data_IF_923266624118
#
_entry.id   IF_923266624118
#
_cell.length_a   1.000
_cell.length_b   1.000
_cell.length_c   1.000
_cell.angle_alpha   90.00
_cell.angle_beta   90.00
_cell.angle_gamma   90.00
#
_symmetry.space_group_name_H-M   'P 1'
#
loop_
_entity.id
_entity.type
_entity.pdbx_description
1 polymer ?
#
# COMPACT_ATOMS: atom_id res chain seq x y z
N UNK A 1 6.75 -14.07 -21.43
CA UNK A 1 6.13 -14.09 -20.35
C UNK A 1 4.77 -13.81 -19.64
N UNK A 2 4.28 -14.94 -19.39
CA UNK A 2 3.13 -15.61 -19.29
C UNK A 2 2.44 -14.13 -18.06
N UNK A 3 2.12 -13.09 -17.59
CA UNK A 3 1.16 -12.74 -16.48
C UNK A 3 -0.35 -13.66 -16.67
N UNK A 4 -0.76 -13.71 -15.01
CA UNK A 4 -1.82 -14.00 -15.18
C UNK A 4 -2.43 -12.78 -14.44
N UNK A 5 -3.98 -12.56 -15.09
CA UNK A 5 -4.43 -11.31 -15.11
C UNK A 5 -6.15 -11.79 -14.29
N UNK A 6 -6.38 -10.94 -12.64
CA UNK A 6 -7.53 -11.34 -11.83
C UNK A 6 -8.47 -10.17 -12.01
N UNK A 7 -9.29 -10.03 -13.04
CA UNK A 7 -9.88 -8.71 -12.74
C UNK A 7 -11.13 -8.54 -11.28
N UNK A 8 -10.84 -7.82 -10.51
CA UNK A 8 -11.54 -7.63 -9.65
C UNK A 8 -12.84 -6.66 -9.84
N UNK A 9 -13.79 -7.27 -10.40
CA UNK A 9 -15.20 -6.36 -10.76
C UNK A 9 -16.10 -6.14 -10.26
N UNK A 10 -15.84 -6.00 -8.57
CA UNK A 10 -16.58 -4.98 -7.74
C UNK A 10 -15.50 -5.21 -6.66
N UNK A 11 -15.49 -3.22 -6.39
CA UNK A 11 -14.72 -3.15 -5.20
C UNK A 11 -15.04 -1.40 -5.14
N UNK A 12 -14.98 -0.94 -3.90
CA UNK A 12 -14.78 0.63 -4.18
C UNK A 12 -13.45 1.08 -4.08
N UNK A 13 -12.93 1.44 -5.10
CA UNK A 13 -11.39 2.05 -5.19
C UNK A 13 -11.74 3.10 -4.29
N UNK A 14 -10.44 3.40 -3.12
CA UNK A 14 -10.08 4.32 -2.09
C UNK A 14 -9.10 4.54 -2.47
N UNK A 15 -8.47 5.78 -2.52
CA UNK A 15 -7.11 6.52 -2.06
C UNK A 15 -6.65 6.56 -0.87
N UNK A 16 -5.12 6.58 -0.22
CA UNK A 16 -4.36 6.47 1.24
C UNK A 16 -5.04 7.82 2.05
N UNK A 17 -5.51 8.90 0.64
CA UNK A 17 -5.75 10.24 1.08
C UNK A 17 -7.50 10.13 1.61
N UNK A 18 -8.06 9.54 1.09
CA UNK A 18 -9.67 9.07 1.20
C UNK A 18 -9.82 8.14 2.24
N UNK A 19 -8.51 7.29 3.06
CA UNK A 19 -9.47 6.42 3.80
C UNK A 19 -8.71 7.11 5.13
N UNK A 20 -7.62 8.40 4.85
CA UNK A 20 -7.66 8.68 5.82
C UNK A 20 -9.02 9.66 6.59
N UNK A 21 -9.36 10.19 5.89
CA UNK A 21 -10.17 11.20 5.93
C UNK A 21 -11.39 10.03 6.30
N UNK A 22 -11.98 9.07 5.80
CA UNK A 22 -12.62 8.08 6.16
C UNK A 22 -12.68 7.60 7.62
N UNK A 23 -11.75 7.46 7.82
CA UNK A 23 -11.13 6.94 9.38
C UNK A 23 -11.11 7.89 10.29
N UNK A 24 -10.78 9.05 10.33
CA UNK A 24 -10.30 9.90 11.53
C UNK A 24 -10.64 11.56 11.00
N UNK A 25 -11.17 11.77 9.85
CA UNK A 25 -12.10 12.75 9.62
C UNK A 25 -11.27 13.90 9.63
N UNK A 26 -9.49 13.63 8.43
CA UNK A 26 -8.90 14.56 8.52
C UNK A 26 -8.24 14.56 7.05
N UNK A 27 -7.81 16.27 6.60
CA UNK A 27 -7.33 16.45 5.57
C UNK A 27 -5.80 16.00 5.13
N UNK A 28 -5.86 15.14 4.52
CA UNK A 28 -4.55 14.63 3.79
C UNK A 28 -3.74 14.64 2.38
N UNK A 29 -2.70 15.49 2.11
CA UNK A 29 -2.34 15.53 1.12
C UNK A 29 -0.72 14.86 0.90
N UNK A 30 -0.45 14.21 -0.44
CA UNK A 30 0.70 14.11 -0.62
C UNK A 30 1.65 15.15 -0.99
N UNK A 31 2.56 14.89 -0.57
CA UNK A 31 3.80 16.23 -0.69
C UNK A 31 5.19 15.70 -1.03
N UNK A 32 5.23 14.10 -1.29
CA UNK A 32 6.52 13.50 -2.06
C UNK A 32 6.01 12.21 -2.61
N UNK A 33 6.29 11.50 -3.45
CA UNK A 33 6.73 10.54 -3.61
C UNK A 33 7.71 10.15 -4.07
N UNK A 34 8.49 8.93 -3.74
CA UNK A 34 9.55 8.19 -4.16
C UNK A 34 9.92 6.75 -3.36
N UNK A 35 11.15 6.08 -4.47
CA UNK A 35 11.23 4.26 -4.00
C UNK A 35 12.34 4.28 -4.94
N UNK A 36 13.42 4.03 -4.37
CA UNK A 36 14.78 3.65 -4.82
C UNK A 36 15.38 2.81 -3.96
N UNK A 37 15.47 1.37 -4.35
CA UNK A 37 15.59 0.29 -3.17
C UNK A 37 14.40 -0.04 -2.60
N UNK A 38 14.56 -0.10 -1.22
CA UNK A 38 14.12 -0.60 0.22
C UNK A 38 12.57 -0.03 0.03
N UNK A 39 12.02 0.92 -0.75
CA UNK A 39 11.31 1.92 -0.83
C UNK A 39 10.40 1.76 -2.00
N UNK A 40 10.55 0.67 -2.82
CA UNK A 40 9.55 0.87 -3.86
C UNK A 40 7.96 1.18 -3.99
N UNK A 41 7.61 2.54 -4.00
CA UNK A 41 6.17 2.85 -3.83
C UNK A 41 5.87 3.48 -2.84
N UNK A 42 6.54 4.08 -1.67
CA UNK A 42 6.38 4.97 -0.52
C UNK A 42 6.47 6.41 -0.76
N UNK A 43 5.00 6.84 -0.44
CA UNK A 43 4.32 8.29 -0.20
C UNK A 43 4.69 8.50 1.14
N UNK A 44 5.01 10.43 1.04
CA UNK A 44 4.76 10.89 2.26
C UNK A 44 3.81 11.88 1.85
N UNK A 45 2.95 11.65 3.15
CA UNK A 45 1.84 12.55 3.12
C UNK A 45 1.93 13.47 4.41
N UNK A 46 1.24 14.67 4.51
CA UNK A 46 1.46 16.06 4.97
C UNK A 46 -0.56 15.70 5.59
N UNK A 47 -0.60 15.66 6.98
CA UNK A 47 -2.10 15.38 7.42
C UNK A 47 -2.29 16.42 8.69
N UNK A 48 -3.32 17.24 8.16
CA UNK A 48 -4.11 18.52 9.20
C UNK A 48 -5.12 18.13 9.45
N UNK A 49 -5.59 18.42 10.99
CA UNK A 49 -6.57 17.93 11.55
C UNK A 49 -6.59 18.60 13.24
N UNK A 50 -7.69 17.90 14.03
CA UNK A 50 -7.59 17.96 15.27
C UNK A 50 -6.51 17.24 16.05
N UNK A 51 -5.95 17.51 16.96
CA UNK A 51 -4.51 17.06 17.80
C UNK A 51 -4.55 15.42 18.27
N UNK A 52 -6.50 15.23 18.38
CA UNK A 52 -6.42 13.92 19.34
C UNK A 52 -6.33 12.82 17.96
N UNK A 53 -7.04 13.64 16.71
CA UNK A 53 -7.17 12.68 15.75
C UNK A 53 -5.67 12.90 15.16
N UNK A 54 -4.95 13.62 14.87
CA UNK A 54 -3.78 13.59 14.51
C UNK A 54 -2.59 12.72 15.53
N UNK A 55 -2.79 12.46 16.86
CA UNK A 55 -2.17 11.53 17.81
C UNK A 55 -2.71 10.18 17.20
N UNK A 56 -4.08 9.80 17.16
CA UNK A 56 -4.60 8.27 16.40
C UNK A 56 -3.89 8.21 15.33
N UNK A 57 -4.11 8.97 14.28
CA UNK A 57 -3.25 8.51 12.62
C UNK A 57 -1.87 8.31 13.48
N UNK A 58 -1.14 8.71 13.86
CA UNK A 58 0.11 8.63 14.06
C UNK A 58 0.50 7.34 14.83
N UNK A 59 -0.34 7.28 15.60
CA UNK A 59 -0.38 5.37 16.22
C UNK A 59 -0.42 4.66 15.38
N UNK A 60 -1.62 4.72 14.57
CA UNK A 60 -1.90 3.73 13.18
C UNK A 60 -0.35 3.54 12.52
N UNK A 61 -0.04 4.67 11.97
CA UNK A 61 0.94 4.94 10.99
C UNK A 61 2.32 3.68 11.77
N UNK A 62 2.39 4.05 12.58
CA UNK A 62 3.98 3.59 13.41
C UNK A 62 3.25 1.46 13.99
N UNK A 63 2.26 1.57 13.87
CA UNK A 63 1.84 -0.10 13.96
C UNK A 63 1.95 -0.51 12.58
N UNK A 64 1.42 0.47 11.40
CA UNK A 64 1.72 -0.46 10.00
C UNK A 64 2.74 -0.63 9.47
N UNK A 65 4.19 0.07 10.09
CA UNK A 65 5.43 0.14 9.59
C UNK A 65 6.44 -1.28 10.69
N UNK A 66 5.49 -1.40 11.37
CA UNK A 66 5.86 -3.04 12.05
C UNK A 66 5.42 -4.22 10.93
N UNK A 67 4.51 -3.99 10.36
CA UNK A 67 4.30 -5.10 9.41
C UNK A 67 5.40 -5.60 8.75
N UNK A 68 5.30 -7.03 8.83
CA UNK A 68 6.20 -7.91 7.79
C UNK A 68 6.37 -7.77 6.46
N UNK A 69 7.45 -7.81 6.07
CA UNK A 69 7.81 -7.23 4.38
C UNK A 69 7.04 -7.86 3.60
N UNK A 70 6.16 -7.56 2.37
CA UNK A 70 5.25 -8.48 1.52
C UNK A 70 6.23 -9.71 1.10
N UNK A 71 6.15 -10.90 1.08
CA UNK A 71 7.51 -11.66 0.68
C UNK A 71 6.45 -12.67 -0.50
N UNK A 72 7.43 -11.79 -1.94
CA UNK A 72 6.90 -12.71 -2.92
C UNK A 72 6.93 -13.76 -2.92
N UNK A 73 6.15 -14.53 -3.35
CA UNK A 73 6.03 -15.98 -3.04
C UNK A 73 6.54 -16.39 -4.52
N UNK A 74 7.88 -16.60 -4.41
CA UNK A 74 8.21 -16.64 -6.04
C UNK A 74 8.74 -18.33 -5.96
N UNK A 75 8.24 -18.42 -7.24
CA UNK A 75 8.24 -20.38 -7.44
C UNK A 75 8.92 -19.99 -8.76
N UNK A 76 10.15 -21.13 -8.27
CA UNK A 76 10.52 -21.52 -9.74
C UNK A 76 9.99 -21.70 -10.72
N UNK A 77 10.32 -21.07 -11.58
CA UNK A 77 10.24 -21.64 -13.13
C UNK A 77 10.01 -23.35 -12.96
N UNK A 78 11.30 -23.84 -13.10
CA UNK A 78 11.26 -25.16 -13.08
C UNK A 78 10.36 -26.35 -12.58
N UNK A 79 9.45 -25.44 -11.48
CA UNK A 79 8.65 -26.31 -10.76
C UNK A 79 7.44 -25.49 -10.68
N UNK A 80 6.92 -25.09 -11.94
CA UNK A 80 5.78 -23.89 -12.55
C UNK A 80 4.75 -25.17 -13.18
N UNK A 81 3.62 -25.30 -12.75
CA UNK A 81 2.76 -26.03 -12.85
C UNK A 81 1.88 -26.08 -14.45
N UNK A 82 2.18 -24.49 -14.42
CA UNK A 82 2.00 -24.15 -16.14
C UNK A 82 2.99 -23.71 -16.67
N UNK A 83 3.77 -24.64 -17.19
CA UNK A 83 4.99 -23.59 -17.50
C UNK A 83 4.89 -22.74 -18.99
N UNK A 84 5.67 -21.78 -19.00
CA UNK A 84 5.55 -20.94 -20.16
C UNK A 84 6.49 -21.28 -20.89
N UNK A 85 5.97 -21.11 -22.10
CA UNK A 85 7.20 -21.84 -23.69
C UNK A 85 8.67 -20.99 -23.90
N UNK A 86 9.05 -21.17 -22.91
CA UNK A 86 10.60 -20.08 -23.35
C UNK A 86 11.57 -20.92 -22.91
#
# INVERSE_FOLDING_TARGET
MACGLFVVNTGQIITEVEALDAMFAVDATVVAAGGVGDSEGAITLAVQGDADKLSEVMQLVKELKKEPRLTAQKRSCVECSAPCDH
#
